data_IF_259190954176
#
_entry.id   IF_259190954176
#
_cell.length_a   1.000
_cell.length_b   1.000
_cell.length_c   1.000
_cell.angle_alpha   90.00
_cell.angle_beta   90.00
_cell.angle_gamma   90.00
#
_symmetry.space_group_name_H-M   'P 1'
#
loop_
_entity.id
_entity.type
_entity.pdbx_description
1 polymer ?
#
# COMPACT_ATOMS: atom_id res chain seq x y z
N UNK A 1 -2.10 9.83 6.00
CA UNK A 1 -2.72 10.77 6.86
C UNK A 1 -4.89 10.50 6.82
N UNK A 2 -5.38 11.31 6.09
CA UNK A 2 -6.53 11.43 6.23
C UNK A 2 -7.11 10.04 6.67
N UNK A 3 -7.37 8.85 6.28
CA UNK A 3 -7.57 7.91 6.48
C UNK A 3 -7.75 7.24 8.10
N UNK A 4 -6.48 7.72 8.57
CA UNK A 4 -5.85 7.47 9.48
C UNK A 4 -6.58 8.50 10.82
N UNK A 5 -6.50 9.87 10.69
CA UNK A 5 -7.31 10.93 11.10
C UNK A 5 -8.74 10.50 11.29
N UNK A 6 -9.19 9.86 9.98
CA UNK A 6 -10.85 9.38 10.19
C UNK A 6 -11.06 7.96 10.94
N UNK A 7 -10.22 6.79 11.06
CA UNK A 7 -9.99 6.44 12.01
C UNK A 7 -9.95 5.97 13.51
N UNK A 8 -9.07 7.70 13.76
CA UNK A 8 -9.07 7.59 15.18
C UNK A 8 -10.27 8.68 15.69
N UNK A 9 -11.14 9.12 14.71
CA UNK A 9 -12.14 9.79 15.18
C UNK A 9 -13.31 9.14 15.43
N UNK A 10 -13.09 8.14 14.85
CA UNK A 10 -13.77 6.53 15.49
C UNK A 10 -13.60 5.58 16.22
N UNK A 11 -12.55 6.53 17.26
CA UNK A 11 -12.20 5.59 18.23
C UNK A 11 -11.53 4.51 18.19
N UNK A 12 -10.89 4.15 17.01
CA UNK A 12 -10.16 2.94 16.67
C UNK A 12 -8.63 3.49 16.99
N UNK A 13 -7.63 2.24 17.76
CA UNK A 13 -6.54 2.48 18.29
C UNK A 13 -5.65 2.23 16.51
N UNK A 14 -4.69 2.78 16.47
CA UNK A 14 -4.40 2.92 15.33
C UNK A 14 -3.07 2.79 14.78
N UNK A 15 -2.60 2.08 14.08
CA UNK A 15 -0.38 1.44 13.70
C UNK A 15 -0.32 2.37 12.60
N UNK A 16 0.26 3.15 12.83
CA UNK A 16 0.88 3.95 11.74
C UNK A 16 2.41 3.48 10.69
N UNK A 17 2.44 2.70 9.95
CA UNK A 17 3.20 2.11 9.37
C UNK A 17 3.85 3.26 8.27
N UNK A 18 5.00 3.54 7.90
CA UNK A 18 5.93 4.87 7.40
C UNK A 18 7.49 4.68 7.47
N UNK A 19 8.25 5.30 6.56
CA UNK A 19 9.66 5.72 7.02
C UNK A 19 10.05 6.75 7.81
N UNK A 20 10.80 6.63 8.84
CA UNK A 20 11.32 7.18 9.02
C UNK A 20 11.37 8.93 8.79
N UNK A 21 10.74 9.98 9.16
CA UNK A 21 11.45 11.38 8.25
C UNK A 21 10.38 12.30 9.25
N UNK A 22 11.20 13.91 9.06
CA UNK A 22 10.25 14.92 9.49
C UNK A 22 8.99 14.88 9.25
N UNK A 23 8.76 14.79 8.09
CA UNK A 23 7.35 14.93 7.85
C UNK A 23 6.84 14.22 8.31
N UNK A 24 6.97 12.50 8.56
CA UNK A 24 6.01 11.68 9.15
C UNK A 24 6.20 12.11 10.52
N UNK A 25 6.69 12.57 11.57
CA UNK A 25 6.76 13.04 13.06
C UNK A 25 5.86 14.06 13.19
N UNK A 26 6.24 14.80 12.13
CA UNK A 26 4.91 16.30 12.16
C UNK A 26 3.88 15.75 11.95
N UNK A 27 3.18 14.83 11.07
CA UNK A 27 2.20 14.61 10.96
C UNK A 27 1.35 13.53 11.55
N UNK A 28 2.05 13.11 13.12
CA UNK A 28 1.92 12.19 14.25
C UNK A 28 1.96 12.90 15.11
N UNK A 29 2.56 13.90 15.31
CA UNK A 29 2.51 14.94 15.94
C UNK A 29 0.78 15.65 15.79
N UNK A 30 0.69 16.05 14.87
CA UNK A 30 -0.77 16.63 14.00
C UNK A 30 -2.37 15.26 14.65
N UNK A 31 -1.72 14.48 14.10
CA UNK A 31 -2.78 13.10 14.87
C UNK A 31 -2.79 13.21 16.31
N UNK A 32 -1.72 13.16 16.81
CA UNK A 32 -1.82 12.67 18.50
C UNK A 32 -2.42 13.97 19.19
N UNK A 33 -2.46 15.00 18.87
CA UNK A 33 -2.67 16.69 19.32
C UNK A 33 -4.56 16.46 19.08
N UNK A 34 -4.30 16.39 17.60
CA UNK A 34 -6.18 16.22 17.47
C UNK A 34 -7.15 14.66 17.85
N UNK A 35 -6.29 14.02 18.48
CA UNK A 35 -7.20 12.99 18.55
C UNK A 35 -6.45 12.05 20.03
N UNK A 36 -6.40 12.71 21.07
CA UNK A 36 -5.41 12.90 22.47
C UNK A 36 -6.08 11.74 23.49
N UNK A 37 -7.52 11.15 22.79
CA UNK A 37 -8.44 10.16 23.67
C UNK A 37 -7.91 8.96 22.86
N UNK A 38 -6.95 8.78 21.69
CA UNK A 38 -6.85 7.51 20.82
C UNK A 38 -5.27 6.82 20.64
N UNK A 39 -5.65 5.86 20.46
CA UNK A 39 -3.84 5.55 20.62
C UNK A 39 -3.52 5.49 19.13
N UNK A 40 -2.15 6.26 19.06
CA UNK A 40 -1.85 6.17 17.63
C UNK A 40 -0.26 5.53 17.89
N UNK A 41 0.07 4.61 17.54
CA UNK A 41 1.73 3.59 17.52
C UNK A 41 2.73 3.97 15.98
N UNK A 42 3.66 4.62 15.95
CA UNK A 42 4.18 4.69 15.07
C UNK A 42 4.88 2.99 14.84
N UNK A 43 4.99 2.91 13.32
CA UNK A 43 6.16 1.76 12.65
C UNK A 43 6.70 1.47 12.18
N UNK A 44 8.04 1.70 11.75
CA UNK A 44 8.38 1.93 11.17
C UNK A 44 8.77 1.03 9.90
N UNK A 45 8.63 1.35 8.97
CA UNK A 45 8.63 0.71 7.55
C UNK A 45 8.45 1.03 6.13
N UNK A 46 9.90 1.04 5.44
CA UNK A 46 9.79 0.96 4.38
C UNK A 46 9.08 0.13 3.32
N UNK A 47 8.50 0.19 2.50
CA UNK A 47 8.22 -0.34 1.05
C UNK A 47 9.12 -1.17 0.21
N UNK A 48 9.91 -0.13 0.00
CA UNK A 48 11.41 -0.88 -0.89
C UNK A 48 12.25 -1.55 -0.36
N UNK A 49 11.52 -1.87 1.22
CA UNK A 49 12.34 -2.96 1.59
C UNK A 49 11.79 -4.35 2.08
N UNK A 50 12.20 -5.56 2.00
CA UNK A 50 11.63 -6.62 2.32
C UNK A 50 12.24 -6.69 3.43
N UNK A 51 13.46 -6.69 4.25
CA UNK A 51 13.24 -6.68 5.34
C UNK A 51 13.04 -5.65 6.56
N UNK A 52 12.84 -4.40 6.07
CA UNK A 52 11.68 -3.65 6.80
C UNK A 52 10.18 -3.76 6.37
N UNK A 53 9.67 -4.64 5.88
CA UNK A 53 8.15 -4.86 5.91
C UNK A 53 8.44 -6.23 6.71
N UNK A 54 9.44 -7.20 6.72
CA UNK A 54 9.51 -8.22 7.79
C UNK A 54 9.86 -7.71 9.33
N UNK A 55 10.43 -6.66 9.31
CA UNK A 55 10.53 -6.01 10.86
C UNK A 55 9.51 -5.10 11.15
N UNK A 56 8.64 -4.72 10.47
CA UNK A 56 7.62 -4.02 10.56
C UNK A 56 6.18 -4.74 11.27
N UNK A 57 5.82 -6.39 10.59
CA UNK A 57 5.38 -7.43 10.57
C UNK A 57 5.66 -7.84 11.97
N UNK A 58 6.94 -8.32 12.30
CA UNK A 58 7.04 -8.68 13.46
C UNK A 58 6.61 -7.29 14.65
N UNK A 59 7.39 -6.44 15.06
CA UNK A 59 6.53 -5.29 15.40
C UNK A 59 4.97 -5.21 15.58
N UNK A 60 4.11 -5.49 14.39
CA UNK A 60 2.73 -5.45 14.76
C UNK A 60 2.50 -6.44 15.82
N UNK A 61 3.02 -7.79 15.67
CA UNK A 61 2.67 -9.00 16.30
C UNK A 61 2.96 -8.37 17.86
N UNK A 62 3.86 -8.14 18.41
CA UNK A 62 4.21 -7.58 19.69
C UNK A 62 3.11 -6.17 20.00
N UNK A 63 2.90 -5.37 18.82
CA UNK A 63 1.96 -4.51 19.19
C UNK A 63 0.20 -4.70 19.36
N UNK A 64 -0.02 -6.11 18.12
CA UNK A 64 -1.37 -6.48 19.19
C UNK A 64 -1.47 -7.92 18.68
N UNK A 65 -0.94 -8.71 19.93
CA UNK A 65 -1.51 -9.71 20.25
C UNK A 65 -2.50 -10.55 20.85
N UNK A 66 -3.56 -9.64 20.68
CA UNK A 66 -5.29 -10.13 20.44
C UNK A 66 -5.81 -10.21 19.20
N UNK A 67 -5.24 -9.40 17.99
CA UNK A 67 -5.19 -9.26 16.53
C UNK A 67 -5.48 -7.94 15.98
N UNK A 68 -5.77 -8.33 14.93
CA UNK A 68 -5.44 -6.64 13.86
C UNK A 68 -7.07 -7.07 13.64
N UNK A 69 -7.57 -5.85 12.97
CA UNK A 69 -9.56 -5.58 13.00
C UNK A 69 -9.30 -5.55 11.37
N UNK A 70 -8.49 -4.14 11.21
CA UNK A 70 -7.75 -3.78 9.79
C UNK A 70 -6.61 -3.98 9.28
N UNK A 71 -6.32 -3.90 7.93
CA UNK A 71 -5.06 -3.88 7.67
C UNK A 71 -5.65 -3.00 6.34
N UNK A 72 -4.82 -1.72 6.33
CA UNK A 72 -5.05 -0.78 5.21
C UNK A 72 -3.70 -0.67 4.49
N UNK A 73 -3.50 -1.31 3.30
CA UNK A 73 -2.25 -1.03 2.33
C UNK A 73 -2.55 0.41 1.34
N UNK A 74 -3.00 1.10 1.76
CA UNK A 74 -2.82 2.37 1.16
C UNK A 74 -1.76 3.15 0.78
N UNK A 75 -0.51 2.60 1.10
CA UNK A 75 0.49 3.66 0.89
C UNK A 75 0.90 3.20 -1.15
N UNK A 76 1.94 3.94 -1.36
CA UNK A 76 2.10 4.15 -2.90
C UNK A 76 2.84 5.28 -3.30
N UNK A 77 3.75 4.92 -4.44
CA UNK A 77 3.85 5.56 -5.53
C UNK A 77 3.70 5.76 -7.01
N UNK A 78 3.84 6.60 -7.76
CA UNK A 78 3.18 6.93 -9.43
C UNK A 78 4.05 7.35 -10.09
N UNK A 79 4.15 6.67 -11.44
CA UNK A 79 5.13 7.46 -12.13
C UNK A 79 5.94 7.17 -12.42
N UNK A 80 7.22 6.51 -11.44
CA UNK A 80 8.10 6.70 -10.77
C UNK A 80 9.49 6.76 -12.07
N UNK A 81 10.90 6.59 -11.94
CA UNK A 81 12.02 6.03 -12.99
C UNK A 81 11.80 4.58 -12.82
N UNK A 82 12.47 4.01 -13.52
CA UNK A 82 12.79 2.79 -13.97
C UNK A 82 13.88 2.12 -12.88
N UNK A 83 14.08 2.02 -11.90
CA UNK A 83 14.89 1.82 -10.74
C UNK A 83 14.79 1.21 -10.00
N UNK A 84 15.00 -0.34 -10.01
CA UNK A 84 15.48 -1.17 -8.87
C UNK A 84 15.27 -0.64 -7.54
N UNK A 85 14.84 -1.40 -6.49
CA UNK A 85 14.96 -1.58 -5.11
C UNK A 85 16.00 -2.32 -4.67
N UNK A 86 16.65 -2.06 -3.44
CA UNK A 86 17.82 -2.84 -3.06
C UNK A 86 17.62 -4.44 -2.92
N UNK A 87 16.06 -5.25 -3.22
CA UNK A 87 15.86 -6.44 -3.28
C UNK A 87 15.57 -6.55 -4.79
N UNK A 88 16.16 -5.68 -5.32
CA UNK A 88 15.98 -5.49 -7.09
C UNK A 88 14.69 -5.79 -8.03
N UNK A 89 13.82 -5.73 -7.53
CA UNK A 89 12.74 -5.39 -8.28
C UNK A 89 12.46 -3.74 -8.79
N UNK A 90 11.32 -3.79 -9.56
CA UNK A 90 11.12 -2.48 -10.41
C UNK A 90 10.31 -1.64 -8.68
N UNK A 91 10.67 -0.81 -8.54
CA UNK A 91 10.23 0.18 -7.53
C UNK A 91 9.04 0.11 -7.01
N UNK A 92 8.16 0.83 -8.12
CA UNK A 92 6.86 0.68 -8.17
C UNK A 92 5.90 -0.49 -7.77
N UNK A 93 6.40 -1.59 -8.39
CA UNK A 93 6.04 -2.71 -8.13
C UNK A 93 6.06 -3.02 -6.55
N UNK A 94 7.15 -2.99 -6.27
CA UNK A 94 7.62 -3.06 -5.05
C UNK A 94 7.20 -2.77 -4.12
N UNK A 95 6.95 -1.28 -4.27
CA UNK A 95 6.19 -0.13 -2.98
C UNK A 95 4.89 -0.68 -2.91
N UNK A 96 4.11 -0.93 -4.34
CA UNK A 96 2.44 -0.67 -4.34
C UNK A 96 2.17 -1.98 -4.15
N UNK A 97 2.89 -3.01 -4.65
CA UNK A 97 2.30 -4.01 -4.51
C UNK A 97 2.74 -5.67 -3.65
N UNK A 98 4.30 -5.88 -3.96
CA UNK A 98 5.24 -7.05 -3.40
C UNK A 98 5.07 -6.72 -1.94
N UNK A 99 5.59 -5.69 -1.06
CA UNK A 99 5.49 -5.17 0.31
C UNK A 99 4.35 -5.18 0.72
N UNK A 100 2.82 -5.00 0.14
CA UNK A 100 1.95 -5.06 0.91
C UNK A 100 1.33 -6.41 0.80
N UNK A 101 1.64 -7.28 -0.18
CA UNK A 101 1.68 -8.91 -0.19
C UNK A 101 2.22 -9.75 0.86
N UNK A 102 3.67 -9.33 1.02
CA UNK A 102 4.65 -9.77 1.89
C UNK A 102 3.81 -9.51 2.93
N UNK A 103 3.50 -8.26 3.60
CA UNK A 103 2.82 -7.51 4.87
C UNK A 103 1.44 -8.27 5.25
N UNK A 104 0.40 -8.36 4.19
CA UNK A 104 -0.88 -9.36 4.75
C UNK A 104 -0.31 -10.47 4.99
N UNK A 105 0.71 -11.25 3.98
CA UNK A 105 1.08 -12.86 4.47
C UNK A 105 1.44 -12.41 5.87
N UNK A 106 2.03 -11.60 6.51
CA UNK A 106 3.21 -12.05 7.67
C UNK A 106 1.89 -11.49 8.85
N UNK A 107 1.08 -10.70 8.87
CA UNK A 107 0.25 -10.21 9.95
C UNK A 107 -1.11 -11.07 9.60
N UNK A 108 -1.32 -11.89 8.90
CA UNK A 108 -2.51 -12.75 8.40
C UNK A 108 -3.01 -13.73 9.74
N UNK A 109 -2.20 -14.31 10.62
CA UNK A 109 -2.88 -14.96 11.72
C UNK A 109 -3.28 -14.16 12.83
N UNK A 110 -3.18 -12.25 13.01
CA UNK A 110 -3.59 -11.09 13.50
C UNK A 110 -4.94 -11.38 13.27
N UNK A 111 -5.01 -11.10 11.41
CA UNK A 111 -6.77 -10.96 11.10
C UNK A 111 -7.83 -12.30 11.26
N UNK A 112 -6.66 -13.49 11.16
CA UNK A 112 -7.89 -14.54 11.14
C UNK A 112 -8.31 -14.22 13.04
N UNK A 113 -7.11 -14.23 13.85
CA UNK A 113 -7.37 -14.20 15.36
C UNK A 113 -8.69 -12.78 15.61
N UNK A 114 -8.70 -11.58 15.06
CA UNK A 114 -9.67 -10.86 15.15
C UNK A 114 -10.83 -11.38 14.66
N UNK A 115 -10.72 -12.05 13.56
CA UNK A 115 -11.87 -12.30 12.97
C UNK A 115 -12.89 -13.91 13.71
N UNK A 116 -12.16 -14.65 14.36
CA UNK A 116 -12.69 -15.25 15.24
C UNK A 116 -12.99 -14.73 15.91
N UNK A 117 -12.74 -13.71 17.15
CA UNK A 117 -12.63 -12.95 17.85
C UNK A 117 -14.15 -11.86 17.92
N UNK A 118 -14.26 -11.16 17.25
CA UNK A 118 -15.16 -9.96 16.76
C UNK A 118 -15.97 -10.24 15.42
N UNK A 119 -15.89 -11.56 14.76
CA UNK A 119 -16.91 -11.45 13.70
C UNK A 119 -16.30 -11.59 12.50
N UNK A 120 -15.66 -10.42 11.92
CA UNK A 120 -14.92 -9.68 11.10
C UNK A 120 -13.85 -9.46 11.45
N UNK A 121 -12.66 -9.60 9.85
CA UNK A 121 -11.55 -8.89 9.58
C UNK A 121 -11.68 -8.08 8.56
N UNK A 122 -10.98 -7.04 8.35
CA UNK A 122 -10.79 -6.76 6.90
C UNK A 122 -9.13 -6.21 5.96
N UNK A 123 -9.38 -6.95 4.55
CA UNK A 123 -7.90 -6.36 4.38
C UNK A 123 -8.24 -5.39 3.12
N UNK A 124 -7.82 -4.10 3.08
CA UNK A 124 -8.25 -3.21 2.27
C UNK A 124 -7.03 -2.87 1.47
N UNK A 125 -6.80 -3.08 -0.28
CA UNK A 125 -6.04 -2.68 -1.12
C UNK A 125 -6.46 -1.75 -1.68
N UNK A 126 -5.72 -0.53 -1.99
CA UNK A 126 -5.73 0.49 -2.89
C UNK A 126 -5.13 0.24 -4.17
N UNK A 127 -6.16 0.47 -5.40
CA UNK A 127 -6.16 0.29 -6.66
C UNK A 127 -6.06 1.73 -7.22
N UNK A 128 -6.25 1.83 -8.53
CA UNK A 128 -6.50 3.22 -9.19
C UNK A 128 -7.24 2.76 -10.64
N UNK A 129 -7.95 3.91 -11.02
CA UNK A 129 -8.44 3.48 -12.48
C UNK A 129 -7.26 3.56 -13.48
N UNK A 130 -6.09 4.01 -13.42
CA UNK A 130 -4.81 3.29 -14.19
C UNK A 130 -4.15 1.93 -14.46
N UNK A 131 -5.49 1.03 -13.68
CA UNK A 131 -5.16 -0.70 -13.91
C UNK A 131 -5.87 -0.72 -15.53
N UNK A 132 -6.46 0.19 -15.64
CA UNK A 132 -7.56 -0.03 -17.11
C UNK A 132 -6.78 0.44 -17.87
N UNK A 133 -5.69 1.05 -18.00
CA UNK A 133 -4.37 1.42 -19.20
C UNK A 133 -3.40 -0.07 -19.72
N UNK A 134 -3.91 -1.36 -18.99
CA UNK A 134 -2.78 -2.24 -18.84
C UNK A 134 -3.88 -3.17 -19.56
N UNK A 135 -3.65 -4.19 -20.45
CA UNK A 135 -4.43 -4.91 -20.55
C UNK A 135 -4.28 -6.90 -19.66
N UNK A 136 -3.47 -6.75 -19.50
CA UNK A 136 -3.13 -7.80 -18.40
C UNK A 136 -2.00 -7.94 -17.78
N UNK A 137 -2.09 -8.29 -16.76
CA UNK A 137 -1.01 -8.68 -16.03
C UNK A 137 0.55 -9.62 -16.20
N UNK A 138 1.25 -8.42 -16.49
CA UNK A 138 2.72 -9.62 -17.09
C UNK A 138 3.40 -9.88 -15.99
N UNK A 139 3.90 -11.28 -16.17
CA UNK A 139 4.92 -11.79 -15.25
C UNK A 139 5.88 -11.05 -15.18
N UNK A 140 6.72 -10.39 -16.18
CA UNK A 140 8.00 -9.62 -16.14
C UNK A 140 8.02 -8.30 -14.85
N UNK A 141 6.49 -8.28 -14.70
CA UNK A 141 6.66 -6.72 -13.62
C UNK A 141 6.90 -7.55 -11.85
N UNK A 142 6.39 -8.61 -11.73
CA UNK A 142 6.53 -9.20 -10.76
C UNK A 142 7.89 -9.93 -10.50
N UNK A 143 8.67 -9.97 -11.34
CA UNK A 143 10.39 -10.96 -11.14
C UNK A 143 11.21 -9.92 -10.46
N UNK A 144 12.20 -10.35 -9.95
CA UNK A 144 13.95 -9.16 -10.53
C UNK A 144 14.06 -8.66 -11.44
N UNK A 145 14.17 -7.76 -11.91
CA UNK A 145 14.60 -7.34 -13.23
C UNK A 145 15.72 -6.08 -12.90
N UNK A 146 15.93 -5.57 -11.89
CA UNK A 146 17.24 -5.06 -11.46
C UNK A 146 16.70 -3.53 -12.43
N UNK A 147 15.63 -3.17 -12.34
CA UNK A 147 15.39 -1.79 -13.37
C UNK A 147 14.89 -2.42 -14.70
N UNK A 148 14.87 -1.52 -15.74
CA UNK A 148 14.91 -2.34 -17.25
C UNK A 148 13.45 -2.74 -17.35
N UNK A 149 12.28 -2.39 -17.09
CA UNK A 149 10.73 -2.39 -17.96
C UNK A 149 10.47 -1.29 -18.57
N UNK A 150 11.53 -0.85 -19.60
CA UNK A 150 10.71 0.02 -20.43
C UNK A 150 11.63 1.67 -20.48
N UNK A 151 12.15 1.95 -19.35
CA UNK A 151 12.89 3.10 -19.23
C UNK A 151 12.06 4.12 -18.08
N UNK A 152 12.33 5.33 -18.57
CA UNK A 152 11.48 6.12 -18.06
C UNK A 152 10.81 7.47 -19.13
N UNK A 153 10.42 6.55 -20.24
CA UNK A 153 9.01 7.40 -20.78
C UNK A 153 8.16 7.85 -20.26
N UNK A 154 7.63 8.74 -20.33
CA UNK A 154 6.32 9.45 -19.90
C UNK A 154 5.40 10.67 -20.85
N UNK A 155 3.88 10.29 -21.07
CA UNK A 155 3.63 11.09 -21.90
C UNK A 155 2.56 12.59 -21.22
N UNK A 156 2.14 13.68 -21.44
CA UNK A 156 1.07 14.46 -20.68
C UNK A 156 -0.13 13.65 -20.02
N UNK A 157 -0.79 12.58 -21.38
CA UNK A 157 -2.18 12.04 -20.96
C UNK A 157 -1.84 10.28 -20.59
N UNK A 158 -0.81 10.22 -19.44
CA UNK A 158 -0.84 9.29 -18.56
C UNK A 158 -0.23 7.88 -19.04
N UNK A 159 0.43 8.17 -20.27
CA UNK A 159 1.42 7.10 -21.31
C UNK A 159 2.69 6.94 -20.86
N UNK A 160 3.09 5.70 -21.64
CA UNK A 160 5.09 5.48 -21.60
C UNK A 160 5.08 4.60 -20.86
N UNK A 161 6.33 4.46 -20.59
CA UNK A 161 7.15 2.87 -19.57
C UNK A 161 6.54 3.27 -18.00
N UNK A 162 6.73 4.67 -17.68
CA UNK A 162 6.10 4.62 -15.94
C UNK A 162 4.96 4.97 -15.58
N UNK A 163 4.11 4.96 -16.70
CA UNK A 163 2.70 4.68 -16.49
C UNK A 163 2.54 3.42 -16.36
N UNK A 164 3.06 2.69 -17.30
CA UNK A 164 2.30 0.88 -17.71
C UNK A 164 3.15 0.69 -16.08
N UNK A 165 4.31 0.18 -15.70
CA UNK A 165 4.34 -0.02 -14.73
C UNK A 165 3.60 0.69 -13.74
N UNK A 166 3.14 1.72 -13.23
CA UNK A 166 1.99 2.09 -12.61
C UNK A 166 0.97 1.14 -12.46
N UNK A 167 1.00 1.29 -13.56
CA UNK A 167 -0.76 0.47 -14.09
C UNK A 167 -0.78 -1.10 -13.54
N UNK A 168 0.88 -1.86 -14.06
CA UNK A 168 0.68 -3.03 -13.46
C UNK A 168 0.45 -3.29 -12.30
N UNK A 169 1.00 -2.57 -11.26
CA UNK A 169 0.72 -2.61 -9.57
C UNK A 169 -0.38 -2.30 -9.37
N UNK A 170 -1.70 -1.59 -10.01
CA UNK A 170 -2.58 -1.26 -9.55
C UNK A 170 -3.32 -2.24 -10.18
N UNK A 171 -3.23 -2.98 -11.20
CA UNK A 171 -3.97 -4.22 -11.93
C UNK A 171 -3.89 -5.56 -10.71
N UNK A 172 -2.35 -5.48 -10.53
CA UNK A 172 -1.65 -6.36 -9.45
C UNK A 172 -2.75 -6.44 -7.93
N UNK A 173 -2.94 -4.86 -7.16
CA UNK A 173 -3.45 -4.99 -6.31
C UNK A 173 -4.84 -5.43 -6.39
N UNK A 174 -5.61 -5.24 -7.64
CA UNK A 174 -7.09 -5.42 -8.23
C UNK A 174 -7.11 -7.14 -8.24
N UNK A 175 -6.06 -7.30 -8.53
CA UNK A 175 -6.25 -8.99 -9.00
C UNK A 175 -6.11 -10.16 -8.10
N UNK A 176 -5.06 -9.49 -7.26
CA UNK A 176 -5.03 -10.06 -5.52
C UNK A 176 -5.84 -10.28 -4.71
N UNK A 177 -7.00 -9.01 -4.38
CA UNK A 177 -7.80 -8.83 -4.04
C UNK A 177 -8.86 -9.30 -4.30
N UNK A 178 -9.41 -10.03 -5.81
CA UNK A 178 -10.24 -10.89 -5.84
C UNK A 178 -10.26 -12.17 -5.59
N UNK A 179 -8.51 -12.37 -5.89
CA UNK A 179 -8.28 -14.09 -6.19
C UNK A 179 -8.38 -14.33 -4.22
N UNK A 180 -7.78 -13.04 -3.66
CA UNK A 180 -8.08 -13.43 -1.63
C UNK A 180 -9.51 -13.71 -1.28
N UNK A 181 -9.92 -12.83 -2.08
CA UNK A 181 -11.75 -12.53 -1.74
C UNK A 181 -12.34 -13.83 -2.02
N UNK A 182 -11.82 -14.61 -3.06
CA UNK A 182 -12.66 -16.29 -3.86
C UNK A 182 -12.04 -16.90 -2.21
N UNK A 183 -10.71 -17.40 -2.68
CA UNK A 183 -10.06 -18.11 -1.51
C UNK A 183 -10.63 -17.89 -0.18
N UNK A 184 -10.72 -17.04 0.42
CA UNK A 184 -11.15 -16.54 1.82
C UNK A 184 -13.26 -17.48 1.87
N UNK A 185 -13.48 -16.90 0.81
CA UNK A 185 -15.35 -17.12 0.53
C UNK A 185 -15.15 -18.87 0.42
N UNK A 186 -13.72 -19.62 -0.30
CA UNK A 186 -14.33 -21.15 -0.05
C UNK A 186 -14.13 -21.55 0.89
N UNK A 187 -13.22 -20.81 2.32
CA UNK A 187 -13.11 -21.27 3.00
C UNK A 187 -13.85 -20.91 4.31
N UNK A 188 -14.55 -20.18 3.88
CA UNK A 188 -15.90 -19.65 4.41
C UNK A 188 -15.27 -18.46 6.09
N UNK A 189 -14.15 -18.19 5.41
CA UNK A 189 -13.51 -16.78 6.57
C UNK A 189 -14.13 -15.90 6.53
N UNK A 190 -13.97 -15.50 7.50
CA UNK A 190 -14.80 -14.23 8.35
C UNK A 190 -13.71 -12.80 8.06
N UNK A 191 -12.64 -12.61 7.17
CA UNK A 191 -12.13 -12.19 6.90
C UNK A 191 -12.44 -11.47 5.17
N UNK A 192 -12.48 -10.50 5.19
CA UNK A 192 -12.82 -9.78 4.09
C UNK A 192 -11.85 -9.37 2.75
N UNK A 193 -11.78 -9.24 2.00
CA UNK A 193 -10.77 -8.72 1.17
C UNK A 193 -11.60 -7.48 -0.11
N UNK A 194 -11.16 -6.29 0.47
CA UNK A 194 -11.64 -5.30 -0.81
C UNK A 194 -10.67 -4.44 -1.10
N UNK A 195 -10.96 -3.76 -2.30
CA UNK A 195 -10.29 -2.70 -3.11
C UNK A 195 -11.57 -1.67 -3.19
N UNK A 196 -10.08 -0.40 -2.38
CA UNK A 196 -10.37 1.13 -2.88
C UNK A 196 -9.60 1.39 -4.08
N UNK A 197 -10.82 2.47 -4.30
CA UNK A 197 -10.45 3.30 -5.48
C UNK A 197 -10.51 4.68 -5.52
N UNK A 198 -9.83 5.87 -5.15
CA UNK A 198 -10.48 6.99 -4.80
C UNK A 198 -10.76 7.88 -5.50
N UNK A 199 -10.86 7.55 -6.97
CA UNK A 199 -11.16 8.75 -7.98
C UNK A 199 -10.16 9.08 -8.18
N UNK A 200 -10.50 11.03 -8.70
CA UNK A 200 -9.39 11.73 -9.00
C UNK A 200 -9.22 12.26 -7.65
N UNK A 201 -8.20 12.05 -6.79
CA UNK A 201 -7.76 12.95 -5.24
C UNK A 201 -7.02 14.10 -5.92
N UNK A 202 -6.56 15.16 -5.15
CA UNK A 202 -5.61 16.04 -4.96
C UNK A 202 -4.80 15.46 -3.73
N UNK A 203 -3.44 14.90 -4.47
CA UNK A 203 -2.96 14.74 -3.45
C UNK A 203 -1.49 14.82 -3.45
N UNK A 204 -0.29 14.58 -2.22
CA UNK A 204 1.28 14.99 -2.88
C UNK A 204 1.76 13.85 -3.95
N UNK A 205 0.89 12.73 -4.12
CA UNK A 205 1.47 11.87 -5.52
C UNK A 205 1.58 12.98 -6.48
N UNK A 206 0.59 13.82 -6.91
CA UNK A 206 0.93 14.55 -8.06
C UNK A 206 2.29 15.38 -8.36
N UNK A 207 2.22 15.97 -7.33
CA UNK A 207 3.82 16.95 -6.79
C UNK A 207 4.71 16.11 -6.63
N UNK A 208 4.98 14.99 -6.13
CA UNK A 208 6.16 13.91 -6.19
C UNK A 208 6.43 13.64 -7.97
N UNK A 209 5.13 13.16 -8.57
CA UNK A 209 5.35 13.00 -9.99
C UNK A 209 5.69 13.69 -10.63
N UNK A 210 4.95 14.99 -10.69
CA UNK A 210 6.14 16.26 -11.45
C UNK A 210 7.15 16.33 -11.11
N UNK A 211 7.76 16.34 -9.80
CA UNK A 211 9.37 16.40 -9.80
C UNK A 211 10.34 15.87 -10.43
N UNK A 212 9.43 14.25 -10.51
CA UNK A 212 9.97 12.88 -11.16
C UNK A 212 10.11 13.03 -12.14
N UNK A 213 9.46 14.31 -13.35
CA UNK A 213 9.62 13.84 -14.35
C UNK A 213 8.17 13.02 -15.01
N UNK A 214 7.96 12.30 -14.24
CA UNK A 214 6.96 11.29 -14.65
C UNK A 214 4.91 11.88 -14.71
N UNK A 215 4.93 12.91 -14.75
CA UNK A 215 4.19 14.10 -15.24
C UNK A 215 4.23 15.60 -15.46
N UNK A 216 4.06 16.45 -16.51
CA UNK A 216 4.07 17.60 -16.85
C UNK A 216 3.37 18.43 -15.72
N UNK A 217 3.95 19.82 -16.05
CA UNK A 217 3.36 20.93 -14.87
C UNK A 217 2.04 21.54 -15.15
N UNK A 218 1.33 20.84 -15.44
CA UNK A 218 0.03 21.90 -16.05
C UNK A 218 -1.12 20.81 -14.96
N UNK A 219 -0.80 20.12 -13.85
CA UNK A 219 -1.79 19.96 -12.62
C UNK A 219 -0.69 20.69 -11.04
#
# INVERSE_FOLDING_TARGET
>A
FVAAKACLKLGARVLVLNRPSDRFQKSLEVLKTENSNTEILPVDCDLQSFNSVRQAGRKIHELCPNGLDVLCNNAGVMALEDVPTEDSFDVQMQTNHLSHFLLTKLVFDLLEKSANLNGEARIINHSSIARKQVKKLEPKYLKKNGGNLGGNGSSIFFGGARWTRYGQTKLANAAFTACLHSKLSLKNSNIKALVAHPGFAITNLQSTTVKDGGMGKLF
#
